data_IF_297488426659
#
_entry.id   IF_297488426659
#
_cell.length_a   1.000
_cell.length_b   1.000
_cell.length_c   1.000
_cell.angle_alpha   90.00
_cell.angle_beta   90.00
_cell.angle_gamma   90.00
#
_symmetry.space_group_name_H-M   'P 1'
#
loop_
_entity.id
_entity.type
_entity.pdbx_description
1 polymer ?
#
# COMPACT_ATOMS: atom_id res chain seq x y z
N UNK A 1 -18.97 -23.44 -10.90
CA UNK A 1 -18.26 -23.39 -9.76
C UNK A 1 -18.04 -21.89 -8.96
N UNK A 2 -17.87 -21.89 -7.73
CA UNK A 2 -18.62 -20.52 -7.08
C UNK A 2 -17.27 -19.96 -6.34
N UNK A 3 -17.07 -18.67 -6.51
CA UNK A 3 -15.93 -18.33 -5.60
C UNK A 3 -15.62 -18.62 -4.54
N UNK A 4 -16.96 -18.58 -3.59
CA UNK A 4 -16.55 -19.08 -2.56
C UNK A 4 -15.88 -20.58 -2.29
N UNK A 5 -16.57 -21.27 -2.54
CA UNK A 5 -15.83 -22.88 -3.24
C UNK A 5 -14.13 -23.09 -3.34
N UNK A 6 -13.79 -21.93 -3.92
CA UNK A 6 -12.50 -22.05 -4.62
C UNK A 6 -11.93 -21.48 -3.10
N UNK A 7 -12.08 -20.11 -2.81
CA UNK A 7 -11.58 -19.29 -1.56
C UNK A 7 -11.59 -20.63 0.04
N UNK A 8 -12.65 -21.34 -0.03
CA UNK A 8 -12.23 -22.70 1.11
C UNK A 8 -11.60 -23.62 0.74
N UNK A 9 -11.50 -23.86 0.02
CA UNK A 9 -10.63 -25.25 -0.93
C UNK A 9 -9.37 -24.24 -0.28
N UNK A 10 -9.05 -23.39 -1.11
CA UNK A 10 -7.05 -22.66 -0.85
C UNK A 10 -6.89 -22.49 0.93
N UNK A 11 -7.98 -22.53 1.73
CA UNK A 11 -8.07 -22.46 3.17
C UNK A 11 -7.62 -23.35 3.64
N UNK A 12 -8.29 -24.60 3.35
CA UNK A 12 -7.76 -26.05 3.85
C UNK A 12 -6.34 -26.40 3.50
N UNK A 13 -6.25 -26.02 2.27
CA UNK A 13 -4.83 -26.58 1.43
C UNK A 13 -3.35 -25.84 2.23
N UNK A 14 -3.93 -24.47 2.82
CA UNK A 14 -3.31 -23.82 3.84
C UNK A 14 -2.31 -24.58 4.94
N UNK A 15 -0.58 -24.67 4.63
CA UNK A 15 -0.33 -24.99 5.90
C UNK A 15 -0.62 -25.26 6.92
N UNK A 16 -0.41 -26.24 8.04
CA UNK A 16 -0.68 -25.69 9.61
C UNK A 16 0.28 -25.16 10.16
N UNK A 17 1.37 -24.74 9.61
CA UNK A 17 2.78 -24.01 9.98
C UNK A 17 2.14 -22.53 9.85
N UNK A 18 1.26 -22.27 8.96
CA UNK A 18 1.17 -21.19 8.67
C UNK A 18 0.32 -19.70 9.69
N UNK A 19 0.72 -19.21 10.26
CA UNK A 19 0.12 -18.65 11.59
C UNK A 19 -1.22 -17.19 10.99
N UNK A 20 -2.06 -17.70 10.50
CA UNK A 20 -3.65 -17.49 10.08
C UNK A 20 -3.95 -15.83 10.78
N UNK A 21 -3.41 -15.95 11.79
CA UNK A 21 -4.18 -14.62 12.27
C UNK A 21 -2.99 -13.66 12.06
N UNK A 22 -1.21 -13.68 11.90
CA UNK A 22 -0.77 -13.11 11.16
C UNK A 22 -1.09 -12.39 9.86
N UNK A 23 -2.02 -13.60 8.96
CA UNK A 23 -2.36 -12.96 8.11
C UNK A 23 -3.61 -11.92 7.83
N UNK A 24 -4.46 -12.45 8.65
CA UNK A 24 -5.73 -11.53 9.21
C UNK A 24 -5.02 -10.08 9.61
N UNK A 25 -4.23 -10.03 10.17
CA UNK A 25 -4.12 -8.62 10.81
C UNK A 25 -3.24 -7.68 9.42
N UNK A 26 -2.23 -8.31 9.18
CA UNK A 26 -2.01 -7.55 7.52
C UNK A 26 -3.29 -7.65 6.78
N UNK A 27 -4.01 -8.17 6.42
CA UNK A 27 -5.13 -8.06 5.64
C UNK A 27 -6.07 -6.77 6.19
N UNK A 28 -5.97 -6.56 7.21
CA UNK A 28 -7.02 -5.74 8.05
C UNK A 28 -6.17 -4.24 7.60
N UNK A 29 -5.16 -4.30 8.08
CA UNK A 29 -3.81 -3.37 8.24
C UNK A 29 -3.64 -2.66 7.12
N UNK A 30 -4.15 -3.03 5.90
CA UNK A 30 -3.77 -3.36 4.26
C UNK A 30 -4.91 -2.61 4.00
N UNK A 31 -6.64 -3.08 4.47
CA UNK A 31 -7.76 -2.47 4.14
C UNK A 31 -7.93 -0.98 5.45
N UNK A 32 -6.90 -0.84 5.96
CA UNK A 32 -7.25 0.46 7.28
C UNK A 32 -6.41 1.19 6.13
N UNK A 33 -5.09 1.11 6.19
CA UNK A 33 -4.79 1.79 5.00
C UNK A 33 -5.26 2.31 3.88
N UNK A 34 -6.03 1.60 2.92
CA UNK A 34 -6.74 2.17 1.61
C UNK A 34 -7.90 3.01 2.02
N UNK A 35 -8.57 2.50 2.53
CA UNK A 35 -9.46 2.95 3.34
C UNK A 35 -9.29 4.57 3.67
N UNK A 36 -8.11 4.63 4.87
CA UNK A 36 -7.64 5.73 5.13
C UNK A 36 -7.41 6.89 4.31
N UNK A 37 -6.52 6.19 3.69
CA UNK A 37 -5.98 7.51 2.36
C UNK A 37 -7.13 7.58 1.37
N UNK A 38 -8.02 6.96 1.24
CA UNK A 38 -9.33 7.05 0.83
C UNK A 38 -10.49 8.21 1.10
N UNK A 39 -10.33 8.68 2.48
CA UNK A 39 -10.69 9.21 3.42
C UNK A 39 -9.88 10.72 3.38
N UNK A 40 -8.86 10.47 3.37
CA UNK A 40 -8.40 11.37 3.28
C UNK A 40 -8.25 12.66 2.27
N UNK A 41 -7.73 11.60 0.98
CA UNK A 41 -8.14 12.26 -0.28
C UNK A 41 -9.73 12.75 -1.01
N UNK A 42 -10.25 13.23 -0.47
CA UNK A 42 -11.58 13.68 -0.69
C UNK A 42 -11.63 14.63 -1.74
N UNK A 43 -11.32 14.33 -2.78
CA UNK A 43 -12.11 15.73 -3.63
C UNK A 43 -13.38 16.28 -3.45
N UNK A 44 -13.23 18.04 -3.44
CA UNK A 44 -14.18 18.77 -3.53
C UNK A 44 -14.73 19.64 -5.00
N UNK A 45 -15.76 19.81 -5.23
CA UNK A 45 -15.76 20.61 -6.28
C UNK A 45 -16.29 21.97 -5.74
N UNK A 46 -15.26 22.72 -5.55
CA UNK A 46 -15.75 24.53 -5.17
C UNK A 46 -15.63 25.54 -6.20
N UNK A 47 -16.58 25.65 -6.75
CA UNK A 47 -17.45 26.64 -7.64
C UNK A 47 -16.84 26.11 -8.81
N UNK A 48 -15.94 26.54 -10.18
CA UNK A 48 -15.62 25.51 -11.14
C UNK A 48 -13.92 25.12 -10.91
N UNK A 49 -13.56 25.03 -10.20
CA UNK A 49 -12.78 24.13 -9.44
C UNK A 49 -12.58 22.91 -8.98
N UNK A 50 -11.37 22.16 -8.83
CA UNK A 50 -11.11 20.79 -7.86
C UNK A 50 -10.48 21.28 -6.96
N UNK A 51 -10.73 21.40 -5.33
CA UNK A 51 -10.38 21.82 -4.13
C UNK A 51 -9.81 19.97 -3.75
N UNK A 52 -8.78 19.66 -2.90
CA UNK A 52 -8.44 18.82 -2.33
C UNK A 52 -8.28 18.91 -1.53
N UNK A 53 -9.55 19.10 -1.18
CA UNK A 53 -9.54 19.45 1.10
C UNK A 53 -9.43 17.65 1.50
N UNK A 54 -8.17 18.58 2.51
CA UNK A 54 -8.36 16.98 3.22
C UNK A 54 -9.26 16.48 4.26
N UNK A 55 -10.08 15.93 4.45
CA UNK A 55 -10.96 16.00 5.84
C UNK A 55 -10.75 16.02 6.90
N UNK A 56 -9.37 16.18 7.16
CA UNK A 56 -8.77 16.32 8.87
C UNK A 56 -8.46 18.00 8.33
N UNK A 57 -8.54 18.43 7.68
CA UNK A 57 -8.92 20.08 7.61
C UNK A 57 -9.85 20.80 8.12
N UNK A 58 -10.79 19.62 7.54
CA UNK A 58 -12.55 20.45 7.39
C UNK A 58 -13.08 20.48 8.91
N UNK A 59 -13.01 19.12 9.78
CA UNK A 59 -13.78 18.22 10.88
C UNK A 59 -12.79 18.05 12.08
N UNK A 60 -12.75 18.51 12.91
CA UNK A 60 -11.97 18.78 14.21
C UNK A 60 -12.36 16.86 14.41
N UNK A 61 -13.34 16.46 14.81
CA UNK A 61 -13.42 15.15 15.47
C UNK A 61 -12.92 13.93 14.63
N UNK A 62 -12.19 14.29 13.21
CA UNK A 62 -11.51 13.65 12.07
C UNK A 62 -10.26 13.18 12.85
N UNK A 63 -9.75 14.44 13.66
CA UNK A 63 -8.24 14.29 14.49
C UNK A 63 -8.59 12.67 14.99
N UNK A 64 -9.69 12.47 16.01
CA UNK A 64 -9.81 11.41 17.12
C UNK A 64 -9.83 10.03 16.16
N UNK A 65 -10.00 9.92 14.85
CA UNK A 65 -10.29 9.15 14.47
C UNK A 65 -8.67 8.73 13.63
N UNK A 66 -7.99 9.41 13.23
CA UNK A 66 -6.86 9.04 13.20
C UNK A 66 -5.92 8.64 14.48
N UNK A 67 -6.03 8.67 15.59
CA UNK A 67 -5.89 8.00 16.54
C UNK A 67 -6.39 6.90 16.80
N UNK A 68 -7.51 6.20 16.56
CA UNK A 68 -7.72 5.02 16.51
C UNK A 68 -7.42 4.28 15.23
N UNK A 69 -7.06 4.96 13.93
CA UNK A 69 -6.51 4.11 12.99
C UNK A 69 -5.28 4.19 12.66
N UNK A 70 -4.69 4.22 13.76
CA UNK A 70 -3.27 4.77 13.44
C UNK A 70 -2.67 3.25 13.52
N UNK A 71 -2.71 2.50 12.35
CA UNK A 71 -2.56 0.93 11.94
C UNK A 71 -0.57 1.00 11.25
N UNK A 72 -0.32 1.65 11.51
CA UNK A 72 0.64 2.21 10.63
C UNK A 72 2.64 1.17 11.42
N UNK A 73 1.74 1.39 12.72
CA UNK A 73 2.89 0.67 13.81
C UNK A 73 2.63 -1.35 14.02
N UNK A 74 1.08 -1.49 13.84
CA UNK A 74 0.95 -2.31 13.49
C UNK A 74 1.32 -3.15 12.53
N UNK A 75 1.22 -2.82 10.89
CA UNK A 75 1.34 -2.54 9.53
C UNK A 75 3.27 -2.98 9.71
N UNK A 76 4.00 -2.27 10.25
CA UNK A 76 5.44 -2.24 10.38
C UNK A 76 5.81 -3.89 11.17
N UNK A 77 4.96 -3.46 12.43
CA UNK A 77 4.77 -5.19 13.56
C UNK A 77 5.00 -6.58 12.17
N UNK A 78 4.18 -6.74 11.67
CA UNK A 78 3.33 -7.47 10.94
C UNK A 78 4.33 -7.45 9.75
N UNK A 79 4.74 -6.29 9.36
CA UNK A 79 5.89 -6.80 8.52
C UNK A 79 7.43 -7.48 8.59
N UNK A 80 7.15 -6.84 9.67
CA UNK A 80 9.04 -6.97 10.74
C UNK A 80 8.61 -8.83 10.64
N UNK A 81 7.67 -9.21 11.13
CA UNK A 81 7.73 -10.50 11.81
C UNK A 81 7.58 -11.26 10.23
N UNK A 82 6.82 -11.22 9.41
CA UNK A 82 7.33 -11.79 8.15
C UNK A 82 8.11 -12.06 7.34
N UNK A 83 9.14 -10.89 7.71
CA UNK A 83 10.53 -10.92 7.00
C UNK A 83 11.58 -11.93 8.15
N UNK A 84 11.30 -11.85 9.34
CA UNK A 84 12.12 -12.72 9.78
C UNK A 84 11.70 -13.87 9.72
N UNK A 85 10.23 -14.44 9.64
CA UNK A 85 10.25 -15.76 9.39
C UNK A 85 10.38 -15.96 7.85
N UNK A 86 10.29 -15.27 6.96
CA UNK A 86 10.77 -15.25 5.55
C UNK A 86 13.03 -15.75 5.37
N UNK A 87 13.37 -14.84 6.28
CA UNK A 87 14.84 -14.95 6.62
C UNK A 87 14.95 -16.34 7.06
N UNK A 88 14.48 -17.04 8.27
CA UNK A 88 14.35 -17.63 8.81
C UNK A 88 14.32 -18.89 8.13
N UNK A 89 13.34 -19.14 7.35
CA UNK A 89 12.83 -20.20 5.91
C UNK A 89 14.19 -20.35 5.08
N UNK A 90 15.15 -19.22 4.65
CA UNK A 90 16.24 -18.56 3.73
C UNK A 90 17.13 -19.28 4.45
N UNK A 91 17.52 -19.61 5.48
CA UNK A 91 18.81 -19.80 6.32
C UNK A 91 18.44 -21.35 6.60
N UNK A 92 17.49 -22.22 6.91
CA UNK A 92 16.90 -23.09 6.91
C UNK A 92 17.63 -23.45 5.52
N UNK A 93 17.01 -23.33 4.20
CA UNK A 93 17.42 -23.83 2.99
C UNK A 93 19.11 -23.61 2.91
N UNK A 94 19.94 -23.26 3.98
CA UNK A 94 21.72 -22.62 3.63
C UNK A 94 21.71 -21.62 2.31
N UNK A 95 20.05 -20.95 1.95
CA UNK A 95 20.42 -19.56 1.14
C UNK A 95 20.88 -18.46 1.67
N UNK A 96 22.03 -18.17 0.72
CA UNK A 96 22.86 -16.64 1.27
C UNK A 96 21.72 -15.60 1.73
N UNK A 97 21.99 -14.69 2.41
CA UNK A 97 21.64 -13.34 2.38
C UNK A 97 21.20 -12.64 1.13
N UNK A 98 22.24 -12.35 0.55
CA UNK A 98 22.32 -11.76 -0.61
C UNK A 98 20.97 -12.47 -1.86
N UNK A 99 21.06 -13.59 -1.68
CA UNK A 99 19.97 -14.15 -2.78
C UNK A 99 18.83 -14.00 -2.15
N UNK A 100 18.53 -14.16 -0.77
CA UNK A 100 16.96 -13.82 -0.07
C UNK A 100 16.65 -12.13 -0.57
N UNK A 101 17.56 -11.58 0.17
CA UNK A 101 17.65 -10.17 0.05
C UNK A 101 17.07 -9.48 -1.32
N UNK A 102 18.14 -9.69 -2.65
CA UNK A 102 17.59 -9.66 -3.80
C UNK A 102 16.02 -10.26 -4.66
N UNK A 103 15.98 -11.09 -4.09
CA UNK A 103 14.62 -12.00 -4.44
C UNK A 103 13.26 -11.02 -3.55
N UNK A 104 13.72 -10.39 -2.19
CA UNK A 104 13.03 -9.66 -1.56
C UNK A 104 12.53 -8.35 -2.15
N UNK A 105 13.22 -7.43 -2.61
CA UNK A 105 13.82 -6.31 -3.05
C UNK A 105 12.80 -6.31 -5.12
N UNK A 106 13.17 -7.59 -5.12
CA UNK A 106 12.74 -7.68 -6.72
C UNK A 106 11.25 -7.56 -6.27
N UNK A 107 10.55 -8.44 -5.67
CA UNK A 107 9.26 -8.47 -5.18
C UNK A 107 8.51 -7.14 -4.88
N UNK A 108 9.24 -6.33 -4.27
CA UNK A 108 8.75 -4.89 -3.68
C UNK A 108 8.68 -4.21 -4.20
N UNK A 109 10.01 -3.63 -5.43
CA UNK A 109 10.22 -2.62 -6.40
C UNK A 109 9.06 -3.31 -8.15
N UNK A 110 9.16 -4.45 -8.16
CA UNK A 110 8.75 -4.92 -9.62
C UNK A 110 7.49 -4.32 -9.57
N UNK A 111 6.41 -4.71 -9.11
CA UNK A 111 5.12 -3.91 -8.87
C UNK A 111 4.87 -2.62 -9.03
N UNK A 112 6.13 -1.53 -8.43
CA UNK A 112 5.97 -0.59 -8.69
C UNK A 112 6.23 0.02 -9.77
N UNK A 113 6.76 -0.46 -10.54
CA UNK A 113 7.36 0.07 -12.35
C UNK A 113 6.32 -0.04 -13.05
N UNK A 114 5.63 -0.38 -13.28
CA UNK A 114 3.89 -0.22 -13.61
C UNK A 114 3.17 1.07 -13.37
N UNK A 115 2.98 1.38 -12.10
CA UNK A 115 2.43 2.21 -11.36
C UNK A 115 3.40 3.32 -11.67
N UNK A 116 4.29 3.68 -11.82
CA UNK A 116 5.28 5.02 -12.28
C UNK A 116 4.92 5.08 -13.98
N UNK A 117 5.35 3.80 -14.83
CA UNK A 117 5.22 4.01 -16.04
C UNK A 117 4.06 4.70 -16.61
N UNK A 118 3.21 4.05 -16.22
CA UNK A 118 1.42 4.96 -15.92
C UNK A 118 1.48 5.88 -15.70
N UNK A 119 2.04 6.36 -14.62
CA UNK A 119 1.43 7.61 -14.22
C UNK A 119 2.73 8.58 -14.75
N UNK A 120 3.99 8.49 -15.65
CA UNK A 120 4.92 8.80 -16.36
C UNK A 120 4.38 8.95 -17.65
N UNK A 121 3.45 8.31 -18.23
CA UNK A 121 2.57 8.37 -19.78
C UNK A 121 1.63 9.29 -19.09
N UNK A 122 0.60 8.90 -18.30
CA UNK A 122 -0.39 10.47 -17.72
C UNK A 122 0.25 11.67 -17.71
N UNK A 123 1.17 11.78 -17.31
CA UNK A 123 1.90 13.40 -16.92
C UNK A 123 2.42 13.88 -18.26
N UNK A 124 2.95 12.80 -19.08
CA UNK A 124 3.50 13.36 -20.56
C UNK A 124 2.31 13.50 -21.13
N UNK A 125 1.34 12.85 -21.26
CA UNK A 125 -0.24 13.08 -22.06
C UNK A 125 -0.71 14.40 -22.06
N UNK A 126 -1.00 14.49 -20.66
CA UNK A 126 -1.31 16.10 -20.04
C UNK A 126 -0.49 17.08 -20.41
N UNK A 127 1.26 17.40 -19.69
CA UNK A 127 1.43 18.39 -20.81
C UNK A 127 1.87 18.49 -22.49
N UNK A 128 1.18 17.55 -22.91
CA UNK A 128 1.09 17.51 -24.54
C UNK A 128 -0.10 18.05 -24.88
N UNK A 129 -1.03 18.50 -24.24
CA UNK A 129 -2.60 18.77 -24.28
C UNK A 129 -2.56 20.17 -23.74
N UNK A 130 -2.07 20.87 -23.19
CA UNK A 130 -1.74 21.39 -22.69
C UNK A 130 -1.91 22.16 -21.08
N UNK A 131 -2.57 20.91 -20.05
CA UNK A 131 -3.03 20.89 -19.27
C UNK A 131 -1.73 21.97 -18.44
N UNK A 132 -2.60 22.35 -17.24
CA UNK A 132 -1.85 23.44 -16.22
C UNK A 132 -0.95 22.31 -15.71
N UNK A 133 0.52 22.52 -14.91
CA UNK A 133 1.35 21.93 -14.30
C UNK A 133 1.23 21.54 -13.00
N UNK A 134 0.02 22.26 -12.24
CA UNK A 134 -0.37 22.20 -10.81
C UNK A 134 -1.44 21.21 -10.73
N UNK A 135 -1.75 20.84 -11.62
CA UNK A 135 -3.45 19.34 -11.11
C UNK A 135 -2.09 18.13 -11.52
N UNK A 136 -1.21 18.43 -12.70
CA UNK A 136 0.02 16.97 -12.65
C UNK A 136 0.37 16.82 -11.13
N UNK A 137 0.98 18.26 -10.26
CA UNK A 137 2.01 18.18 -9.49
C UNK A 137 1.70 17.40 -8.88
N UNK A 138 -0.04 18.09 -7.99
CA UNK A 138 -0.40 17.26 -7.23
C UNK A 138 -1.12 15.89 -7.16
N UNK A 139 -1.65 15.24 -8.61
CA UNK A 139 -1.46 14.22 -9.13
C UNK A 139 -0.33 13.35 -8.90
N UNK A 140 1.00 13.55 -9.32
CA UNK A 140 2.48 13.42 -8.66
C UNK A 140 2.37 12.80 -7.17
N UNK A 141 1.99 13.75 -6.45
CA UNK A 141 1.74 13.41 -5.01
C UNK A 141 0.76 12.48 -4.31
N UNK A 142 -0.38 12.97 -5.03
CA UNK A 142 -1.04 11.91 -4.67
C UNK A 142 -0.69 10.17 -5.15
N UNK A 143 -0.19 10.07 -6.21
CA UNK A 143 -0.03 8.72 -6.34
C UNK A 143 1.65 8.07 -6.09
N UNK A 144 2.62 9.15 -5.91
CA UNK A 144 4.08 8.58 -4.96
C UNK A 144 4.07 8.60 -3.95
N UNK A 145 2.83 9.83 -2.61
CA UNK A 145 2.85 9.13 -1.74
C UNK A 145 3.05 8.30 -0.94
N UNK A 146 1.76 7.12 -1.57
CA UNK A 146 2.37 5.80 -0.50
C UNK A 146 3.49 5.20 -0.65
N UNK A 147 4.17 5.79 -1.67
CA UNK A 147 5.33 4.79 -1.92
C UNK A 147 6.58 4.97 -0.91
N UNK A 148 6.48 6.29 0.04
CA UNK A 148 7.38 6.56 1.19
C UNK A 148 7.55 4.85 1.79
N UNK A 149 6.43 4.79 2.14
CA UNK A 149 6.32 3.00 3.63
C UNK A 149 7.31 2.52 2.63
N UNK A 150 7.82 1.97 1.41
CA UNK A 150 8.09 0.93 0.91
C UNK A 150 10.03 1.26 1.42
N UNK A 151 10.11 2.67 1.17
CA UNK A 151 11.65 2.82 1.94
C UNK A 151 11.93 1.99 3.02
N UNK A 152 10.85 2.59 4.03
CA UNK A 152 11.02 1.95 5.32
C UNK A 152 10.92 0.93 5.85
N UNK A 153 10.15 0.00 4.14
CA UNK A 153 9.54 -1.92 4.46
C UNK A 153 11.00 -2.13 4.01
N UNK A 154 11.49 -1.22 3.13
CA UNK A 154 13.23 -2.29 2.97
C UNK A 154 14.39 -2.33 3.57
#
# INVERSE_FOLDING_TARGET
MSTYGNALEMARQTPATRNRYVDLLRAVSILVVVFGHWLMAAPQVVGDGFSFNQLLSTNTWSHYLTWVVQVMPLFFLVGGYANAASWRSARLRMEPYGVWLRARMRRLVLPVLPLLAVWAIAAYTMLRVGLDTKPIWLGSQAALVPLWFLATYL
#
